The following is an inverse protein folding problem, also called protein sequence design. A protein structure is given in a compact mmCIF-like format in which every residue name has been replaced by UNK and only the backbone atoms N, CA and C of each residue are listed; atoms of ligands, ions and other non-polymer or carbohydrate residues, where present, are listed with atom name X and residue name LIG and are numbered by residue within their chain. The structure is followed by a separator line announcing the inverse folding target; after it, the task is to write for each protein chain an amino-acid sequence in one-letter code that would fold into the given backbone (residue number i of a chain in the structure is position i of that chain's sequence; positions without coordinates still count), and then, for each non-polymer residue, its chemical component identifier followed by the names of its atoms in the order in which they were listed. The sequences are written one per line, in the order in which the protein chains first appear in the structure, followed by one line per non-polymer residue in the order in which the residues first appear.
data_IF_953984471258
#
_entry.id   IF_953984471258
#
_cell.length_a   1.000
_cell.length_b   1.000
_cell.length_c   1.000
_cell.angle_alpha   90.00
_cell.angle_beta   90.00
_cell.angle_gamma   90.00
#
_symmetry.space_group_name_H-M   'P 1'
#
loop_
_entity.id
_entity.type
_entity.pdbx_description
1 polymer ?
#
# COMPACT_ATOMS: atom_id res chain seq x y z
N UNK A 1 -34.51 48.53 -34.37
CA UNK A 1 -34.67 48.41 -33.12
C UNK A 1 -32.92 48.17 -32.76
N UNK A 2 -32.76 48.97 -31.33
CA UNK A 2 -31.42 48.44 -30.65
C UNK A 2 -31.88 47.79 -29.82
N UNK A 3 -30.81 46.60 -29.47
CA UNK A 3 -30.87 45.96 -27.59
C UNK A 3 -29.96 44.95 -27.82
N UNK A 4 -29.11 43.91 -27.59
CA UNK A 4 -28.19 44.20 -26.13
C UNK A 4 -27.09 43.34 -26.59
N UNK A 5 -25.72 44.30 -26.43
CA UNK A 5 -24.34 42.86 -26.03
C UNK A 5 -24.92 42.60 -24.56
N UNK A 6 -24.34 41.74 -24.29
CA UNK A 6 -23.27 41.20 -22.92
C UNK A 6 -23.53 39.82 -22.73
N UNK A 7 -22.50 38.99 -22.36
CA UNK A 7 -21.66 38.04 -21.50
C UNK A 7 -22.75 36.93 -20.95
N UNK A 8 -21.99 36.09 -21.07
CA UNK A 8 -21.96 34.29 -20.19
C UNK A 8 -20.87 33.02 -20.64
N UNK A 9 -19.63 34.23 -20.06
CA UNK A 9 -18.15 33.04 -19.98
C UNK A 9 -18.48 32.59 -18.48
N UNK A 10 -18.63 31.58 -19.51
CA UNK A 10 -19.22 30.64 -17.86
C UNK A 10 -19.10 28.89 -18.56
N UNK A 11 -18.10 28.35 -19.18
CA UNK A 11 -17.61 26.94 -19.14
C UNK A 11 -16.01 26.86 -19.33
N UNK A 12 -15.43 27.28 -18.72
CA UNK A 12 -13.82 26.68 -18.38
C UNK A 12 -14.30 25.82 -16.89
N UNK A 13 -15.01 25.13 -16.96
CA UNK A 13 -14.77 24.36 -15.29
C UNK A 13 -14.83 22.73 -15.71
N UNK A 14 -13.75 22.29 -16.85
CA UNK A 14 -13.26 20.92 -17.21
C UNK A 14 -11.90 20.88 -17.60
N UNK A 15 -11.02 21.55 -16.16
CA UNK A 15 -10.00 21.69 -15.79
C UNK A 15 -10.11 20.57 -14.80
N UNK A 16 -10.25 19.21 -14.94
CA UNK A 16 -10.26 18.21 -14.19
C UNK A 16 -8.60 17.88 -14.35
N UNK A 17 -8.28 18.27 -12.68
CA UNK A 17 -6.87 18.61 -12.71
C UNK A 17 -5.83 16.91 -12.80
N UNK A 18 -5.98 16.78 -13.45
CA UNK A 18 -5.42 15.06 -13.85
C UNK A 18 -3.97 15.14 -13.55
N UNK A 19 -3.52 15.86 -12.18
CA UNK A 19 -2.34 15.68 -11.88
C UNK A 19 -1.83 14.02 -11.72
N UNK A 20 -1.00 13.98 -12.54
CA UNK A 20 -0.31 12.78 -12.89
C UNK A 20 0.24 12.30 -11.90
N UNK A 21 0.10 11.39 -11.51
CA UNK A 21 0.69 10.60 -10.18
C UNK A 21 2.02 10.96 -9.78
N UNK A 22 2.12 11.47 -8.56
CA UNK A 22 3.72 12.14 -8.36
C UNK A 22 4.43 11.44 -7.95
N UNK A 23 5.51 10.53 -8.99
CA UNK A 23 6.28 9.63 -8.86
C UNK A 23 7.08 9.63 -7.55
N UNK A 24 6.97 8.44 -6.37
CA UNK A 24 7.46 8.69 -5.18
C UNK A 24 8.96 8.91 -5.31
N UNK A 25 9.90 8.88 -6.08
CA UNK A 25 11.55 9.20 -6.53
C UNK A 25 12.03 8.35 -7.24
N UNK A 26 13.46 8.53 -7.35
CA UNK A 26 14.56 7.50 -8.07
C UNK A 26 14.61 6.90 -6.40
N UNK A 27 14.95 7.33 -5.15
CA UNK A 27 15.78 6.98 -4.06
C UNK A 27 14.49 5.54 -3.51
N UNK A 28 13.19 5.65 -4.13
CA UNK A 28 12.64 5.03 -3.77
C UNK A 28 12.31 3.39 -4.86
N UNK A 29 13.04 3.46 -5.54
CA UNK A 29 12.94 2.55 -6.66
C UNK A 29 12.91 0.98 -6.19
N UNK A 30 13.89 0.73 -5.11
CA UNK A 30 14.29 -0.64 -3.90
C UNK A 30 12.63 -0.95 -3.46
N UNK A 31 11.82 -0.31 -2.97
CA UNK A 31 10.69 -0.63 -2.53
C UNK A 31 9.09 -1.00 -3.65
N UNK A 32 9.77 -0.78 -5.21
CA UNK A 32 8.78 -1.44 -5.98
C UNK A 32 8.19 -2.73 -6.21
N UNK A 33 7.93 -3.01 -5.83
CA UNK A 33 7.14 -5.05 -5.95
C UNK A 33 5.56 -4.85 -4.73
N UNK A 34 6.00 -6.65 -4.84
CA UNK A 34 4.99 -7.32 -4.35
C UNK A 34 5.32 -7.43 -2.80
N UNK A 35 4.17 -7.15 -1.86
CA UNK A 35 4.50 -7.55 -0.39
C UNK A 35 3.75 -8.36 -0.09
N UNK A 36 3.96 -9.34 1.44
CA UNK A 36 2.88 -10.07 1.95
C UNK A 36 3.06 -9.52 3.49
N UNK A 37 1.58 -9.38 3.05
CA UNK A 37 0.97 -8.97 4.85
C UNK A 37 0.48 -10.51 5.60
N UNK A 38 1.40 -10.93 6.60
CA UNK A 38 1.26 -11.83 7.35
C UNK A 38 0.09 -11.78 8.71
N UNK A 39 0.01 -10.45 9.06
CA UNK A 39 -0.87 -9.63 9.88
C UNK A 39 -1.90 -9.46 9.79
N UNK A 40 -3.01 -10.39 9.70
CA UNK A 40 -4.49 -9.75 8.92
C UNK A 40 -4.41 -7.94 9.18
N UNK A 41 -4.87 -7.44 8.38
CA UNK A 41 -5.28 -5.95 8.40
C UNK A 41 -6.19 -5.41 9.28
N UNK A 42 -6.39 -6.03 10.12
CA UNK A 42 -7.67 -5.91 11.33
C UNK A 42 -7.41 -4.75 12.26
N UNK A 43 -5.93 -4.15 12.59
CA UNK A 43 -6.33 -2.99 12.73
C UNK A 43 -5.68 -1.79 12.03
N UNK A 44 -6.41 -1.68 10.83
CA UNK A 44 -7.04 -1.10 9.33
C UNK A 44 -8.65 -1.47 9.71
N UNK A 45 -9.00 -2.22 10.02
CA UNK A 45 -10.70 -2.21 10.24
C UNK A 45 -11.40 -0.68 10.51
N UNK A 46 -10.67 0.47 11.09
CA UNK A 46 -10.99 1.34 11.17
C UNK A 46 -11.11 2.41 9.75
N UNK A 47 -10.53 2.13 8.68
CA UNK A 47 -10.31 3.11 7.63
C UNK A 47 -10.44 2.54 6.79
N UNK A 48 -12.02 1.85 6.75
CA UNK A 48 -12.69 0.96 5.28
C UNK A 48 -11.82 0.21 4.81
N UNK A 49 -10.84 -0.60 5.41
CA UNK A 49 -9.57 -1.31 4.83
C UNK A 49 -10.79 -2.90 4.69
N UNK A 50 -10.95 -3.85 4.09
CA UNK A 50 -11.48 -4.86 4.23
C UNK A 50 -11.04 -5.61 4.97
N UNK A 51 -11.97 -6.24 6.57
CA UNK A 51 -11.32 -6.48 7.31
C UNK A 51 -11.81 -7.81 7.27
N UNK A 52 -11.45 -8.78 6.30
CA UNK A 52 -11.19 -10.38 6.45
C UNK A 52 -10.27 -11.03 6.96
N UNK A 53 -10.50 -12.21 7.87
CA UNK A 53 -9.95 -12.50 8.31
C UNK A 53 -8.67 -13.80 7.39
N UNK A 54 -8.20 -13.26 6.31
CA UNK A 54 -7.14 -13.53 5.07
C UNK A 54 -5.68 -12.63 5.64
N UNK A 55 -5.11 -13.31 4.52
CA UNK A 55 -3.83 -13.03 4.71
C UNK A 55 -3.68 -11.85 3.56
N UNK A 56 -3.32 -10.55 3.41
CA UNK A 56 -3.49 -9.62 2.12
C UNK A 56 -1.76 -9.89 1.40
N UNK A 57 -2.06 -9.21 -0.17
CA UNK A 57 -1.04 -9.05 -0.53
C UNK A 57 -1.29 -7.41 -1.22
N UNK A 58 0.10 -6.84 -1.22
CA UNK A 58 0.14 -5.40 -1.63
C UNK A 58 1.16 -5.17 -2.38
N UNK A 59 0.68 -4.46 -3.73
CA UNK A 59 1.84 -4.30 -4.98
C UNK A 59 1.81 -2.53 -4.74
N UNK A 60 3.23 -2.38 -4.07
CA UNK A 60 3.43 -0.70 -4.39
C UNK A 60 3.91 -0.40 -5.62
N UNK A 61 3.59 0.03 -6.69
CA UNK A 61 4.08 1.28 -7.39
C UNK A 61 4.74 2.51 -7.47
N UNK A 62 5.89 2.47 -7.79
CA UNK A 62 6.95 3.81 -7.35
C UNK A 62 6.57 4.71 -8.12
N UNK A 63 6.01 4.11 -9.85
CA UNK A 63 5.86 4.92 -10.52
C UNK A 63 4.83 6.12 -10.38
N UNK A 64 3.31 5.16 -9.67
CA UNK A 64 2.17 5.55 -9.79
C UNK A 64 2.25 6.32 -8.78
N UNK A 65 2.88 6.09 -7.46
CA UNK A 65 2.73 6.10 -6.23
C UNK A 65 1.57 5.96 -5.42
N UNK A 66 1.28 4.05 -5.68
CA UNK A 66 0.00 3.59 -5.19
C UNK A 66 0.66 2.40 -4.96
N UNK A 67 -0.26 1.92 -3.46
CA UNK A 67 -0.39 0.84 -3.32
C UNK A 67 -1.51 0.45 -3.07
N UNK A 68 -0.99 -1.05 -4.15
CA UNK A 68 -2.64 -1.74 -4.39
C UNK A 68 -2.75 -3.26 -3.05
N UNK A 69 -4.30 -3.18 -3.28
CA UNK A 69 -4.24 -4.46 -2.40
C UNK A 69 -4.79 -4.85 -2.65
N UNK A 70 -4.42 -6.15 -2.96
CA UNK A 70 -4.85 -8.07 -3.39
C UNK A 70 -5.93 -8.63 -2.75
N UNK A 71 -6.80 -9.19 -2.56
CA UNK A 71 -7.62 -10.32 -1.65
C UNK A 71 -7.13 -11.80 -2.06
N UNK A 72 -7.16 -12.55 -1.26
CA UNK A 72 -6.32 -13.54 -1.77
C UNK A 72 -7.21 -14.68 -1.98
N UNK A 73 -8.46 -14.47 -2.03
CA UNK A 73 -9.48 -15.35 -2.23
C UNK A 73 -9.92 -15.20 -3.75
N UNK A 74 -9.81 -13.66 -4.08
CA UNK A 74 -10.52 -13.58 -5.61
C UNK A 74 -9.36 -13.24 -6.64
N UNK A 75 -8.10 -12.68 -5.90
CA UNK A 75 -6.81 -12.03 -6.24
C UNK A 75 -7.50 -11.20 -7.46
N UNK A 76 -8.01 -10.52 -6.84
CA UNK A 76 -8.56 -8.76 -7.81
C UNK A 76 -7.96 -7.71 -6.28
N UNK A 77 -7.66 -6.46 -7.07
CA UNK A 77 -7.28 -5.39 -6.58
C UNK A 77 -8.70 -4.93 -5.68
N UNK A 78 -8.90 -5.00 -4.10
CA UNK A 78 -10.14 -4.68 -4.17
C UNK A 78 -9.73 -3.19 -3.10
N UNK A 79 -8.59 -2.61 -3.32
CA UNK A 79 -8.60 -1.46 -2.69
C UNK A 79 -7.00 -0.65 -3.26
N UNK A 80 -6.93 0.63 -3.68
CA UNK A 80 -6.11 1.56 -4.01
C UNK A 80 -5.85 2.64 -3.49
N UNK A 81 -4.35 2.31 -2.82
CA UNK A 81 -4.28 3.70 -2.13
C UNK A 81 -3.22 4.56 -2.83
N UNK A 82 -3.32 6.06 -3.38
CA UNK A 82 -2.93 7.00 -3.57
C UNK A 82 -2.13 7.58 -2.75
N UNK A 83 -0.54 7.25 -2.51
CA UNK A 83 0.54 7.57 -1.58
C UNK A 83 0.85 9.36 -1.97
N UNK A 84 1.31 10.16 -0.97
CA UNK A 84 1.94 11.71 -1.52
C UNK A 84 2.75 11.94 -0.69
N UNK A 85 3.65 12.43 -1.03
CA UNK A 85 5.24 12.54 -0.02
C UNK A 85 5.03 13.49 0.96
N UNK A 86 5.47 12.81 2.36
CA UNK A 86 5.76 13.81 3.53
C UNK A 86 7.09 14.23 3.87
N UNK A 87 7.35 13.67 4.53
CA UNK A 87 9.12 13.67 4.60
C UNK A 87 9.86 12.39 4.86
N UNK A 88 11.15 12.28 4.26
CA UNK A 88 11.93 11.25 4.26
C UNK A 88 11.17 10.27 3.91
N UNK A 89 11.00 9.14 4.18
CA UNK A 89 10.57 7.53 3.78
C UNK A 89 8.78 7.53 4.68
N UNK A 90 8.39 8.47 4.58
CA UNK A 90 7.10 8.77 5.07
C UNK A 90 6.11 9.54 4.18
N UNK A 91 4.97 8.84 3.71
CA UNK A 91 4.06 9.21 2.71
C UNK A 91 2.48 9.08 3.73
N UNK A 92 2.15 10.38 3.14
CA UNK A 92 0.41 10.52 3.43
C UNK A 92 -0.25 9.72 2.66
N UNK A 93 -1.43 9.39 3.05
CA UNK A 93 -2.31 8.07 2.08
C UNK A 93 -3.67 9.20 2.10
N UNK A 94 -4.13 9.67 0.87
CA UNK A 94 -4.80 10.44 0.18
C UNK A 94 -6.12 9.74 0.72
N UNK A 95 -7.11 11.06 1.50
CA UNK A 95 -8.46 10.37 2.10
C UNK A 95 -8.43 9.90 3.21
N UNK A 96 -7.02 9.78 3.94
CA UNK A 96 -7.60 9.57 5.30
C UNK A 96 -6.46 10.46 6.00
N UNK A 97 -6.55 10.78 6.93
CA UNK A 97 -6.12 11.90 8.17
C UNK A 97 -5.46 11.30 9.05
N UNK A 98 -5.26 9.98 9.37
CA UNK A 98 -4.40 9.34 10.59
C UNK A 98 -4.03 7.85 9.86
N UNK A 99 -3.95 7.83 9.03
CA UNK A 99 -3.32 6.20 8.41
C UNK A 99 -1.90 7.27 7.16
N UNK A 100 -0.80 6.72 7.38
CA UNK A 100 0.49 6.80 6.42
C UNK A 100 1.03 5.74 6.42
N UNK A 101 1.85 5.75 5.71
CA UNK A 101 3.01 4.72 4.82
C UNK A 101 4.01 5.27 5.41
N UNK A 102 5.27 4.33 6.05
CA UNK A 102 6.61 4.38 6.05
C UNK A 102 7.30 3.43 5.53
N UNK A 103 8.08 3.80 4.37
CA UNK A 103 8.95 2.38 3.90
C UNK A 103 9.98 2.34 4.66
N UNK A 104 10.08 1.58 4.99
CA UNK A 104 11.44 1.39 6.12
C UNK A 104 12.27 0.09 5.50
N UNK A 105 13.92 0.46 5.48
CA UNK A 105 14.87 -0.35 4.85
C UNK A 105 15.36 -0.78 6.05
N UNK A 106 15.81 -2.34 6.02
CA UNK A 106 17.12 -2.61 6.70
C UNK A 106 18.12 -2.56 6.38
N UNK A 107 18.99 -2.59 7.56
CA UNK A 107 20.71 -2.23 6.57
C UNK A 107 21.19 -3.48 6.49
N UNK A 108 20.56 -4.40 6.73
CA UNK A 108 21.14 -5.79 6.72
C UNK A 108 21.18 -6.22 4.52
N UNK A 109 22.09 -7.39 4.67
CA UNK A 109 22.83 -7.46 3.08
C UNK A 109 21.22 -8.45 2.20
N UNK A 110 20.46 -8.51 3.26
CA UNK A 110 19.67 -9.19 2.75
C UNK A 110 18.01 -8.19 1.66
N UNK A 111 18.38 -7.00 1.87
CA UNK A 111 17.51 -6.82 1.10
C UNK A 111 15.90 -6.20 1.12
N UNK A 112 15.95 -6.68 3.18
CA UNK A 112 14.53 -6.72 3.54
C UNK A 112 14.09 -5.37 4.00
N UNK A 113 12.72 -4.66 3.46
CA UNK A 113 12.22 -3.65 3.30
C UNK A 113 10.51 -4.02 3.72
N UNK A 114 10.22 -3.26 4.37
CA UNK A 114 8.62 -3.12 4.80
C UNK A 114 7.73 -2.00 4.78
N UNK A 115 6.97 -1.78 4.17
CA UNK A 115 5.80 -0.80 4.22
C UNK A 115 5.27 -1.16 5.40
N UNK A 116 5.26 -0.14 6.23
CA UNK A 116 4.62 0.11 7.65
C UNK A 116 3.56 0.84 7.71
N UNK A 117 2.19 0.73 7.86
CA UNK A 117 0.77 1.37 8.60
C UNK A 117 1.55 2.02 9.74
N UNK A 118 1.33 3.43 9.75
CA UNK A 118 1.42 3.92 11.22
C UNK A 118 0.15 4.96 11.21
N UNK A 119 -0.12 5.77 12.55
CA UNK A 119 -1.11 6.54 12.55
C UNK A 119 -0.79 7.58 13.20
N UNK A 120 0.54 7.82 13.00
CA UNK A 120 0.77 9.23 12.96
C UNK A 120 2.20 9.58 12.33
N UNK A 121 2.12 10.47 11.54
CA UNK A 121 2.99 10.78 10.72
C UNK A 121 4.99 11.33 11.39
N UNK A 122 4.97 11.97 12.27
CA UNK A 122 6.00 12.19 12.56
C UNK A 122 6.44 11.71 13.90
N UNK A 123 5.68 10.08 13.86
CA UNK A 123 6.04 9.64 15.14
C UNK A 123 6.25 7.64 14.50
N UNK A 124 7.63 7.41 14.29
CA UNK A 124 7.49 5.96 13.68
C UNK A 124 7.38 4.71 14.21
N UNK A 125 7.25 5.05 15.83
CA UNK A 125 6.90 3.98 16.45
C UNK A 125 5.17 4.02 16.83
N UNK A 126 4.45 4.72 16.45
CA UNK A 126 2.92 4.71 16.05
C UNK A 126 2.48 3.32 15.08
N UNK A 127 2.97 2.27 15.19
CA UNK A 127 3.10 1.58 14.56
C UNK A 127 1.43 0.59 14.30
N UNK A 128 0.98 0.25 13.25
CA UNK A 128 -0.15 -0.22 13.13
C UNK A 128 -0.26 -2.32 12.61
N UNK A 129 0.50 -2.06 11.61
CA UNK A 129 0.49 -3.63 10.44
C UNK A 129 2.17 -3.27 9.53
N UNK A 130 2.35 -4.32 8.94
CA UNK A 130 3.27 -3.90 8.46
C UNK A 130 2.90 -4.94 6.65
N UNK A 131 3.49 -4.67 5.59
CA UNK A 131 3.87 -5.80 4.96
C UNK A 131 5.20 -5.64 4.70
N UNK A 132 5.70 -7.20 4.31
CA UNK A 132 6.90 -7.26 4.39
C UNK A 132 7.42 -7.83 2.32
N UNK A 133 8.70 -7.32 2.33
CA UNK A 133 8.95 -7.60 0.87
C UNK A 133 9.27 -9.16 1.00
N UNK A 134 9.29 -9.83 -0.41
CA UNK A 134 9.78 -11.05 -0.71
C UNK A 134 9.72 -11.11 -1.73
N UNK A 135 11.70 -11.26 -2.42
CA UNK A 135 11.90 -11.09 -3.03
C UNK A 135 11.46 -12.31 -4.87
N UNK A 136 10.82 -13.47 -4.15
CA UNK A 136 10.10 -14.14 -4.98
C UNK A 136 9.08 -13.72 -5.47
N UNK A 137 8.34 -12.78 -4.76
CA UNK A 137 6.76 -12.00 -5.41
C UNK A 137 7.38 -11.21 -6.28
N UNK A 138 7.44 -11.90 -7.64
CA UNK A 138 7.27 -10.94 -9.02
C UNK A 138 6.12 -10.94 -10.14
N UNK A 139 4.93 -11.51 -9.60
CA UNK A 139 3.73 -11.41 -9.76
C UNK A 139 2.70 -12.09 -9.07
N UNK A 140 1.17 -11.97 -9.46
CA UNK A 140 0.19 -12.59 -8.87
C UNK A 140 0.64 -13.94 -8.71
N UNK A 141 0.78 -15.01 -9.91
CA UNK A 141 1.38 -16.23 -9.98
C UNK A 141 2.05 -16.44 -8.72
N UNK A 142 3.37 -15.51 -8.75
CA UNK A 142 4.48 -15.72 -7.47
C UNK A 142 3.78 -15.69 -6.12
N UNK A 143 2.86 -14.81 -5.82
CA UNK A 143 1.79 -14.76 -5.05
C UNK A 143 1.20 -16.08 -4.65
N UNK A 144 0.46 -16.48 -5.80
CA UNK A 144 -0.22 -17.86 -5.39
C UNK A 144 0.26 -18.77 -4.94
N UNK A 145 1.62 -18.90 -5.35
CA UNK A 145 2.88 -20.57 -5.38
C UNK A 145 3.15 -20.13 -3.90
N UNK A 146 3.71 -18.27 -3.17
CA UNK A 146 3.96 -18.44 -2.22
C UNK A 146 2.91 -18.70 -1.18
N UNK A 147 1.96 -18.32 -1.24
CA UNK A 147 0.64 -18.75 -0.21
C UNK A 147 0.08 -20.35 -0.16
N UNK A 148 0.34 -20.94 -1.18
CA UNK A 148 0.45 -22.48 -0.88
C UNK A 148 1.53 -22.91 -0.06
N UNK A 149 3.07 -22.40 -0.22
CA UNK A 149 3.77 -22.78 0.10
C UNK A 149 3.85 -22.56 1.88
N UNK A 150 3.11 -21.18 1.52
CA UNK A 150 3.36 -20.96 3.44
C UNK A 150 1.90 -21.37 4.31
N UNK A 151 0.78 -21.71 3.50
CA UNK A 151 -0.13 -22.83 3.73
C UNK A 151 0.27 -23.86 4.18
N UNK A 152 0.80 -25.23 3.28
CA UNK A 152 1.24 -25.99 3.04
C UNK A 152 2.63 -26.14 4.80
N UNK A 153 2.78 -25.44 5.24
CA UNK A 153 4.21 -24.89 5.73
C UNK A 153 4.08 -24.94 7.21
N UNK A 154 2.83 -24.10 7.07
CA UNK A 154 1.89 -23.71 8.54
C UNK A 154 1.64 -25.26 9.12
N UNK A 155 0.30 -25.64 8.33
CA UNK A 155 0.11 -26.99 8.13
C UNK A 155 1.14 -28.34 8.60
N UNK A 156 1.86 -28.16 8.15
CA UNK A 156 3.15 -29.19 8.48
C UNK A 156 3.58 -29.32 9.81
N UNK A 157 4.05 -27.84 9.95
CA UNK A 157 4.61 -27.37 11.44
C UNK A 157 3.55 -27.00 12.53
N UNK A 158 2.27 -27.43 12.12
CA UNK A 158 1.23 -26.90 13.39
C UNK A 158 1.73 -25.74 14.19
N UNK A 159 2.56 -24.81 13.57
CA UNK A 159 3.08 -23.35 14.17
C UNK A 159 1.53 -22.26 14.04
N UNK A 160 0.70 -21.50 14.86
CA UNK A 160 0.51 -20.34 14.65
C UNK A 160 1.65 -20.00 14.73
N UNK A 161 2.19 -19.41 12.84
CA UNK A 161 3.18 -18.62 12.58
C UNK A 161 3.14 -17.44 12.79
N UNK A 162 2.49 -16.76 13.79
CA UNK A 162 2.78 -15.10 14.19
C UNK A 162 3.88 -14.90 14.86
N UNK A 163 4.35 -16.66 15.63
CA UNK A 163 5.83 -16.48 16.44
C UNK A 163 6.87 -16.77 15.49
N UNK A 164 6.59 -17.62 14.48
CA UNK A 164 7.62 -18.03 13.98
C UNK A 164 8.33 -17.36 12.66
N UNK A 165 7.98 -16.28 12.42
CA UNK A 165 8.75 -15.29 11.73
C UNK A 165 8.56 -13.85 12.41
N UNK A 166 8.54 -13.98 13.76
CA UNK A 166 8.98 -12.69 14.70
C UNK A 166 10.06 -12.05 14.33
N UNK A 167 9.32 -10.29 14.70
CA UNK A 167 9.90 -8.80 15.49
C UNK A 167 11.33 -8.65 15.15
#
# INVERSE_FOLDING_TARGET
MKKSILFGFYLILCFGCNSKPKHMGQDFIKFDGYYFFDAQLKHLENYDFPNKKAIWFGRLDVKTSSLELIEVDTWKVVKSLELVPYKETVFLIKGYENLFLHLESSSSMTGQHSLRFISNRDKLNSFLTSGYYVFELRSIDHCKRFLQNWEEEVKRTNCNKEECYGY
#
